data_IF_702197307821
#
_entry.id   IF_702197307821
#
_cell.length_a   1.000
_cell.length_b   1.000
_cell.length_c   1.000
_cell.angle_alpha   90.00
_cell.angle_beta   90.00
_cell.angle_gamma   90.00
#
_symmetry.space_group_name_H-M   'P 1'
#
loop_
_entity.id
_entity.type
_entity.pdbx_description
1 polymer ?
#
# COMPACT_ATOMS: atom_id res chain seq x y z
N UNK A 1 -24.43 -10.51 22.93
CA UNK A 1 -24.80 -10.41 20.99
C UNK A 1 -23.74 -11.31 20.28
N UNK A 2 -24.95 -12.24 20.06
CA UNK A 2 -23.29 -13.39 19.27
C UNK A 2 -23.10 -12.51 17.87
N UNK A 3 -22.42 -12.45 17.36
CA UNK A 3 -21.86 -11.97 16.22
C UNK A 3 -20.98 -12.56 15.25
N UNK A 4 -21.47 -12.08 13.82
CA UNK A 4 -20.26 -12.62 12.47
C UNK A 4 -19.33 -11.54 12.38
N UNK A 5 -17.78 -12.06 12.28
CA UNK A 5 -16.83 -11.31 11.92
C UNK A 5 -16.03 -11.94 10.56
N UNK A 6 -14.94 -11.26 10.24
CA UNK A 6 -14.41 -11.62 8.96
C UNK A 6 -12.84 -10.87 9.43
N UNK A 7 -12.05 -12.03 9.84
CA UNK A 7 -10.76 -11.62 10.00
C UNK A 7 -9.54 -11.76 9.39
N UNK A 8 -8.39 -11.69 9.35
CA UNK A 8 -7.19 -11.93 8.59
C UNK A 8 -7.53 -11.22 6.99
N UNK A 9 -8.15 -9.99 6.99
CA UNK A 9 -7.74 -9.22 5.76
C UNK A 9 -7.75 -7.81 5.95
N UNK A 10 -7.11 -7.50 4.60
CA UNK A 10 -6.83 -6.07 4.63
C UNK A 10 -7.92 -5.15 4.76
N UNK A 11 -7.97 -4.47 5.17
CA UNK A 11 -9.04 -3.53 4.65
C UNK A 11 -9.51 -2.31 3.11
N UNK A 12 -10.32 -2.83 2.59
CA UNK A 12 -9.52 -2.46 0.98
C UNK A 12 -9.98 -0.69 1.65
N UNK A 13 -10.75 -0.09 2.61
CA UNK A 13 -11.33 1.29 2.66
C UNK A 13 -9.89 2.04 3.40
N UNK A 14 -9.39 1.70 4.80
CA UNK A 14 -8.26 1.97 5.50
C UNK A 14 -6.77 1.17 5.04
N UNK A 15 -6.53 0.43 4.65
CA UNK A 15 -5.68 -0.38 4.66
C UNK A 15 -5.17 -1.21 5.90
N UNK A 16 -5.46 -1.20 6.66
CA UNK A 16 -5.45 -1.94 7.85
C UNK A 16 -5.40 -3.48 7.85
N UNK A 17 -3.85 -3.80 8.56
CA UNK A 17 -3.84 -5.21 7.97
C UNK A 17 -4.54 -5.93 9.51
N UNK A 18 -5.00 -7.13 9.16
CA UNK A 18 -5.58 -7.95 9.87
C UNK A 18 -6.94 -7.10 10.47
N UNK A 19 -7.57 -6.68 9.75
CA UNK A 19 -8.93 -6.06 10.16
C UNK A 19 -9.84 -6.81 10.26
N UNK A 20 -10.47 -6.17 11.56
CA UNK A 20 -11.93 -7.14 11.71
C UNK A 20 -13.16 -6.46 11.23
N UNK A 21 -13.48 -7.20 10.28
CA UNK A 21 -15.21 -6.41 9.59
C UNK A 21 -15.87 -7.47 10.48
N UNK A 22 -17.13 -6.92 10.77
CA UNK A 22 -18.54 -7.06 11.43
C UNK A 22 -19.65 -7.07 10.38
N UNK A 23 -19.99 -8.68 10.43
CA UNK A 23 -20.98 -8.53 9.60
C UNK A 23 -22.68 -8.17 9.77
N UNK A 24 -23.30 -7.14 9.30
CA UNK A 24 -24.48 -6.36 9.41
C UNK A 24 -25.59 -7.05 8.54
N UNK A 25 -25.34 -7.24 7.41
CA UNK A 25 -26.10 -7.92 6.69
C UNK A 25 -25.79 -9.00 6.35
N UNK A 26 -26.55 -10.44 5.62
CA UNK A 26 -26.13 -11.24 4.80
C UNK A 26 -27.56 -11.50 3.55
N UNK A 27 -27.45 -12.07 2.40
CA UNK A 27 -28.40 -12.76 1.10
C UNK A 27 -27.78 -13.44 0.84
N UNK A 28 -28.51 -14.37 0.92
CA UNK A 28 -28.41 -15.83 -0.10
C UNK A 28 -27.62 -15.70 -1.73
N UNK A 29 -27.12 -15.82 -2.19
CA UNK A 29 -27.05 -16.04 -3.69
C UNK A 29 -26.96 -17.68 -4.19
N UNK A 30 -28.11 -17.38 -4.77
CA UNK A 30 -28.75 -18.74 -5.80
C UNK A 30 -27.88 -19.38 -6.70
N UNK A 31 -27.18 -18.89 -7.70
CA UNK A 31 -26.62 -18.94 -8.76
C UNK A 31 -24.75 -19.02 -8.08
N UNK A 32 -24.11 -18.92 -7.28
CA UNK A 32 -22.90 -19.23 -6.58
C UNK A 32 -23.19 -20.13 -5.58
N UNK A 33 -24.52 -20.28 -4.70
CA UNK A 33 -24.58 -21.32 -3.58
C UNK A 33 -23.96 -20.61 -2.53
N UNK A 34 -23.78 -19.33 -2.27
CA UNK A 34 -23.21 -18.47 -1.26
C UNK A 34 -23.83 -17.72 -0.44
N UNK A 35 -22.89 -17.42 0.45
CA UNK A 35 -23.87 -16.15 0.60
C UNK A 35 -22.94 -14.79 0.74
N UNK A 36 -23.85 -13.72 0.15
CA UNK A 36 -23.06 -12.50 0.07
C UNK A 36 -23.26 -11.68 1.64
N UNK A 37 -22.37 -11.40 2.46
CA UNK A 37 -22.54 -10.96 3.73
C UNK A 37 -21.76 -9.21 3.61
N UNK A 38 -22.30 -8.58 3.97
CA UNK A 38 -22.11 -6.96 4.31
C UNK A 38 -21.09 -6.80 5.58
N UNK A 39 -20.21 -6.56 5.57
CA UNK A 39 -19.75 -6.02 6.83
C UNK A 39 -19.43 -4.80 6.94
N UNK A 40 -18.98 -4.04 7.95
CA UNK A 40 -18.52 -3.02 8.46
C UNK A 40 -17.08 -3.01 8.96
N UNK A 41 -15.97 -2.66 8.83
CA UNK A 41 -14.77 -2.40 9.08
C UNK A 41 -14.54 -1.93 10.29
N UNK A 42 -14.58 -2.41 11.63
CA UNK A 42 -14.60 -1.34 13.23
C UNK A 42 -13.41 -0.35 12.85
N UNK A 43 -13.01 -0.17 12.10
CA UNK A 43 -11.73 1.10 12.24
C UNK A 43 -12.12 2.04 11.37
N UNK A 44 -12.55 1.80 10.39
CA UNK A 44 -13.12 3.26 9.71
C UNK A 44 -14.56 3.22 8.92
N UNK A 45 -14.87 2.04 9.42
CA UNK A 45 -17.00 2.05 9.54
C UNK A 45 -16.34 1.88 7.51
N UNK A 46 -15.57 1.74 6.33
CA UNK A 46 -15.78 1.18 5.63
C UNK A 46 -16.13 -0.18 5.34
N UNK A 47 -17.78 -0.25 4.54
CA UNK A 47 -18.26 -1.66 4.15
C UNK A 47 -17.92 -2.21 2.55
N UNK A 48 -18.01 -3.42 2.95
CA UNK A 48 -17.03 -4.65 2.59
C UNK A 48 -18.01 -5.57 1.85
N UNK A 49 -18.09 -6.61 1.09
CA UNK A 49 -18.76 -7.76 0.88
C UNK A 49 -18.14 -8.39 1.05
N UNK A 50 -18.63 -9.33 1.65
CA UNK A 50 -17.62 -11.17 1.54
C UNK A 50 -18.61 -12.32 0.68
N UNK A 51 -17.89 -12.66 -0.24
CA UNK A 51 -18.90 -14.52 -0.65
C UNK A 51 -18.21 -15.42 0.14
N UNK A 52 -19.03 -15.75 0.76
CA UNK A 52 -19.13 -17.19 1.63
C UNK A 52 -19.85 -18.27 1.23
N UNK A 53 -18.80 -19.06 1.05
CA UNK A 53 -19.79 -20.70 1.03
C UNK A 53 -19.85 -21.32 2.34
N UNK A 54 -20.79 -21.57 2.70
CA UNK A 54 -21.37 -22.05 3.90
C UNK A 54 -21.26 -23.20 4.17
N UNK A 55 -20.86 -24.00 5.30
CA UNK A 55 -20.91 -25.91 5.53
C UNK A 55 -22.52 -25.64 5.70
N UNK A 56 -22.95 -27.45 5.71
CA UNK A 56 -24.02 -27.86 6.39
C UNK A 56 -24.69 -27.61 6.85
N UNK A 57 -24.18 -26.92 8.25
CA UNK A 57 -25.00 -26.42 9.18
C UNK A 57 -25.17 -25.36 9.54
N UNK A 58 -24.56 -24.25 8.40
CA UNK A 58 -25.27 -22.87 8.15
C UNK A 58 -26.28 -23.14 7.15
N UNK A 59 -26.11 -23.89 6.33
CA UNK A 59 -26.71 -23.98 5.05
C UNK A 59 -27.92 -24.01 5.71
N UNK A 60 -28.61 -24.93 6.57
CA UNK A 60 -29.17 -25.78 7.34
C UNK A 60 -30.40 -24.88 8.03
N UNK A 61 -29.37 -23.80 8.57
CA UNK A 61 -30.04 -22.88 9.73
C UNK A 61 -30.01 -21.38 8.65
N UNK A 62 -30.01 -21.19 7.35
CA UNK A 62 -30.85 -20.15 6.68
C UNK A 62 -29.65 -19.30 6.09
N UNK A 63 -28.63 -19.70 6.85
CA UNK A 63 -27.65 -18.34 6.69
C UNK A 63 -26.69 -18.02 8.10
N UNK A 64 -25.74 -17.08 8.07
CA UNK A 64 -24.58 -17.07 8.90
C UNK A 64 -25.40 -16.62 10.06
N UNK A 65 -25.89 -15.54 10.10
CA UNK A 65 -26.34 -14.65 11.07
C UNK A 65 -27.71 -15.22 11.27
N UNK A 66 -28.48 -15.80 11.25
CA UNK A 66 -29.50 -17.06 11.88
C UNK A 66 -29.31 -17.86 12.15
N UNK A 67 -27.79 -19.01 12.30
CA UNK A 67 -26.87 -19.36 12.80
C UNK A 67 -26.58 -18.69 14.36
N UNK A 68 -25.89 -17.62 13.97
CA UNK A 68 -24.88 -16.67 14.93
C UNK A 68 -25.77 -16.61 15.95
N UNK A 69 -27.21 -15.86 15.89
CA UNK A 69 -28.31 -15.44 16.72
C UNK A 69 -28.99 -16.75 17.22
N UNK A 70 -29.54 -17.43 16.69
CA UNK A 70 -30.13 -19.10 16.91
C UNK A 70 -29.47 -19.69 18.54
N UNK A 71 -28.09 -20.48 17.75
CA UNK A 71 -27.38 -20.53 19.29
C UNK A 71 -26.70 -20.22 19.50
N UNK A 72 -26.61 -18.89 19.52
CA UNK A 72 -25.77 -17.79 20.39
C UNK A 72 -24.60 -17.91 20.04
N UNK A 73 -23.85 -18.38 19.34
CA UNK A 73 -22.17 -18.54 19.16
C UNK A 73 -22.42 -17.42 17.84
N UNK A 74 -20.85 -16.65 18.56
CA UNK A 74 -19.69 -16.37 17.40
C UNK A 74 -18.97 -16.67 16.51
N UNK A 75 -19.38 -16.44 15.11
CA UNK A 75 -18.68 -16.78 13.97
C UNK A 75 -17.77 -15.90 13.49
N UNK A 76 -16.93 -16.50 13.22
CA UNK A 76 -15.19 -16.21 13.00
C UNK A 76 -14.83 -16.62 11.68
N UNK A 77 -14.98 -16.07 10.68
CA UNK A 77 -14.62 -15.93 9.08
C UNK A 77 -13.43 -15.26 8.58
N UNK A 78 -11.91 -16.76 8.47
CA UNK A 78 -11.27 -16.15 7.83
C UNK A 78 -10.95 -16.13 6.34
N UNK A 79 -10.12 -15.13 6.49
CA UNK A 79 -9.95 -14.25 4.70
C UNK A 79 -8.87 -14.70 4.35
N UNK A 80 -8.16 -15.70 4.65
CA UNK A 80 -6.65 -16.19 3.90
C UNK A 80 -7.29 -17.05 2.83
N UNK A 81 -6.30 -16.90 1.92
CA UNK A 81 -6.89 -17.52 0.29
C UNK A 81 -6.55 -18.96 0.82
N UNK A 82 -7.63 -20.07 0.74
CA UNK A 82 -7.37 -21.34 0.66
C UNK A 82 -8.16 -21.74 2.26
N UNK A 83 -8.29 -21.04 2.85
CA UNK A 83 -8.79 -21.07 4.43
C UNK A 83 -9.95 -21.09 4.56
N UNK A 84 -10.75 -22.74 5.06
CA UNK A 84 -12.26 -23.03 5.36
C UNK A 84 -11.82 -22.71 6.65
N UNK A 85 -13.04 -22.16 7.52
CA UNK A 85 -13.25 -21.98 8.79
C UNK A 85 -14.23 -23.05 9.42
N UNK A 86 -14.57 -23.25 10.60
CA UNK A 86 -15.56 -24.32 10.97
C UNK A 86 -16.79 -24.02 10.26
N UNK A 87 -17.03 -22.92 9.95
CA UNK A 87 -18.49 -22.36 9.18
C UNK A 87 -19.02 -22.21 8.07
N UNK A 88 -17.70 -21.94 7.27
CA UNK A 88 -17.68 -21.97 5.87
C UNK A 88 -16.37 -21.33 5.16
N UNK A 89 -16.34 -20.77 4.16
CA UNK A 89 -14.79 -20.46 3.27
C UNK A 89 -15.54 -18.79 2.57
N UNK A 90 -14.78 -18.53 2.96
CA UNK A 90 -14.56 -16.59 2.36
C UNK A 90 -14.22 -17.23 0.79
N UNK A 91 -14.72 -16.95 -0.25
CA UNK A 91 -14.39 -17.04 -1.46
C UNK A 91 -13.82 -15.65 -2.15
N UNK A 92 -14.19 -14.48 -2.00
CA UNK A 92 -13.62 -13.21 -2.60
C UNK A 92 -14.38 -12.24 -1.57
N UNK A 93 -13.95 -11.02 -1.31
CA UNK A 93 -14.54 -9.51 -0.71
C UNK A 93 -14.16 -8.75 -1.91
N UNK A 94 -15.07 -7.72 -2.09
CA UNK A 94 -15.60 -6.21 -2.27
C UNK A 94 -15.41 -5.44 -1.48
N UNK A 95 -14.36 -3.94 -1.69
CA UNK A 95 -14.04 -3.93 -2.94
C UNK A 95 -12.78 -4.55 -2.32
N UNK A 96 -11.64 -4.95 -3.35
CA UNK A 96 -10.30 -5.54 -3.25
C UNK A 96 -9.04 -4.46 -2.56
N UNK A 97 -8.68 -4.77 -1.91
CA UNK A 97 -7.44 -4.05 -0.64
C UNK A 97 -6.44 -3.39 -2.19
N UNK A 98 -6.18 -2.06 -2.07
CA UNK A 98 -5.16 -1.63 -3.00
C UNK A 98 -3.84 -2.05 -2.31
N UNK A 99 -3.12 -2.87 -3.28
CA UNK A 99 -1.69 -3.20 -2.87
C UNK A 99 -0.79 -2.21 -3.23
N UNK A 100 -0.31 -1.86 -2.25
CA UNK A 100 1.03 -1.03 -3.13
C UNK A 100 1.94 -1.31 -3.01
N UNK A 101 2.57 -1.07 -3.94
CA UNK A 101 4.23 -1.23 -4.58
C UNK A 101 5.13 -0.43 -4.44
N UNK A 102 5.81 -0.63 -4.53
CA UNK A 102 7.32 0.40 -4.72
C UNK A 102 8.00 0.45 -6.33
N UNK A 103 8.12 1.67 -6.82
CA UNK A 103 8.96 0.98 -8.59
C UNK A 103 9.83 -0.03 -8.60
N UNK A 104 9.91 -1.10 -9.56
CA UNK A 104 11.30 -1.92 -10.03
C UNK A 104 12.84 -1.72 -9.36
N UNK A 105 13.29 -2.93 -9.00
CA UNK A 105 14.49 -2.48 -8.75
C UNK A 105 14.94 -1.31 -7.32
N UNK A 106 13.60 -1.27 -6.62
CA UNK A 106 13.50 -0.01 -5.78
C UNK A 106 14.25 -0.76 -4.46
N UNK A 107 15.16 -0.45 -4.13
CA UNK A 107 16.09 -1.30 -2.87
C UNK A 107 14.95 -1.53 -1.71
N UNK A 108 15.26 -2.93 -1.33
CA UNK A 108 13.86 -3.36 -0.31
C UNK A 108 13.85 -2.00 1.06
N UNK A 109 14.85 -1.51 1.44
CA UNK A 109 14.68 -0.83 2.48
C UNK A 109 14.11 0.77 2.31
N UNK A 110 14.39 1.05 1.25
CA UNK A 110 13.96 2.20 0.74
C UNK A 110 12.48 1.90 0.21
N UNK A 111 11.80 1.03 -0.51
CA UNK A 111 10.33 0.37 -1.00
C UNK A 111 9.97 0.20 0.34
N UNK A 112 10.18 0.44 1.55
CA UNK A 112 9.37 -0.27 2.61
C UNK A 112 8.91 0.77 3.02
N UNK A 113 9.68 1.81 3.33
CA UNK A 113 9.09 3.14 3.76
C UNK A 113 8.37 3.68 2.58
N UNK A 114 8.88 3.61 1.32
CA UNK A 114 7.95 3.99 0.34
C UNK A 114 6.30 3.67 0.00
N UNK A 115 6.51 2.04 0.13
CA UNK A 115 5.20 1.80 0.25
C UNK A 115 4.63 2.03 1.61
N UNK A 116 5.31 2.07 2.42
CA UNK A 116 4.31 2.75 4.04
C UNK A 116 4.05 4.05 4.13
N UNK A 117 4.65 5.08 3.05
CA UNK A 117 4.41 6.31 2.65
C UNK A 117 2.99 6.41 2.12
N UNK A 118 2.43 5.38 1.02
CA UNK A 118 1.40 5.10 0.58
C UNK A 118 0.14 4.98 0.94
N UNK A 119 0.47 3.80 2.08
CA UNK A 119 -0.40 3.50 2.83
C UNK A 119 -0.94 4.39 4.19
N UNK A 120 -0.23 5.82 4.61
CA UNK A 120 -0.58 6.61 5.03
C UNK A 120 -1.10 7.86 4.05
N UNK A 121 -1.03 8.36 3.09
CA UNK A 121 -1.86 8.71 2.23
C UNK A 121 -3.26 8.13 2.32
N UNK A 122 -3.30 7.43 1.93
CA UNK A 122 -4.24 6.18 1.53
C UNK A 122 -5.49 6.18 3.32
N UNK A 123 -4.87 6.61 4.45
CA UNK A 123 -5.48 6.66 5.25
C UNK A 123 -5.93 7.87 6.26
N UNK A 124 -5.69 9.14 4.97
CA UNK A 124 -5.84 10.68 5.37
C UNK A 124 -4.43 11.26 6.76
N UNK A 125 -3.39 10.14 6.63
CA UNK A 125 -1.87 10.68 6.99
C UNK A 125 -1.12 11.62 6.24
N UNK A 126 -1.82 12.67 6.40
CA UNK A 126 -0.32 12.89 5.25
C UNK A 126 0.95 13.37 5.76
N UNK A 127 0.89 14.14 6.97
CA UNK A 127 2.07 14.55 7.77
C UNK A 127 2.94 13.47 7.38
N UNK A 128 2.84 12.26 7.81
CA UNK A 128 3.37 10.92 8.41
C UNK A 128 3.75 10.33 6.62
N UNK A 129 2.80 10.49 5.57
CA UNK A 129 3.63 10.44 4.27
C UNK A 129 4.42 11.64 3.81
N UNK A 130 4.03 12.81 3.77
CA UNK A 130 5.46 13.55 3.86
C UNK A 130 6.69 13.12 4.31
N UNK A 131 6.80 12.95 5.54
CA UNK A 131 7.94 12.76 6.64
C UNK A 131 8.52 11.22 6.09
N UNK A 132 7.72 10.25 5.57
CA UNK A 132 8.24 9.08 5.00
C UNK A 132 8.58 9.28 3.39
N UNK A 133 8.38 9.98 2.59
CA UNK A 133 8.50 10.43 1.39
C UNK A 133 9.85 10.99 1.65
N UNK A 134 10.16 12.23 2.20
CA UNK A 134 11.47 12.84 2.93
C UNK A 134 12.74 11.82 3.18
N UNK A 135 12.31 10.39 3.68
CA UNK A 135 13.45 9.79 4.26
C UNK A 135 13.32 8.98 2.94
N UNK A 136 12.52 8.66 2.16
CA UNK A 136 13.04 7.58 1.11
C UNK A 136 13.79 8.65 0.11
N UNK A 137 13.63 9.38 0.00
CA UNK A 137 14.28 10.34 -0.73
C UNK A 137 15.60 10.60 -0.32
N UNK A 138 15.99 11.23 1.07
CA UNK A 138 17.34 11.20 1.94
C UNK A 138 18.20 9.66 1.49
N UNK A 139 17.42 8.39 1.49
CA UNK A 139 18.05 7.33 1.82
C UNK A 139 18.62 7.04 0.23
N UNK A 140 17.35 7.33 -0.79
CA UNK A 140 17.85 7.01 -1.84
C UNK A 140 18.91 7.79 -2.69
N UNK A 141 19.12 9.27 -1.95
CA UNK A 141 20.40 9.84 -2.42
C UNK A 141 21.44 9.38 -2.12
N UNK A 142 21.49 9.08 -0.86
CA UNK A 142 22.32 8.77 -0.43
C UNK A 142 23.53 7.09 -0.67
N UNK A 143 22.26 6.33 -1.18
CA UNK A 143 22.59 4.91 -2.01
C UNK A 143 23.00 4.92 -3.31
N UNK A 144 22.54 6.75 -4.24
CA UNK A 144 23.27 6.56 -5.30
C UNK A 144 24.44 7.28 -5.37
N UNK A 145 24.80 8.31 -4.16
CA UNK A 145 26.29 9.01 -4.10
C UNK A 145 27.70 8.09 -4.48
N UNK A 146 28.30 8.69 -5.37
CA UNK A 146 29.64 8.24 -5.22
C UNK A 146 30.40 9.08 -4.29
N UNK A 147 30.56 8.23 -3.50
CA UNK A 147 31.85 9.23 -2.29
C UNK A 147 33.04 9.69 -2.52
N UNK A 148 32.93 10.93 -2.15
CA UNK A 148 33.83 11.51 -1.46
C UNK A 148 33.96 12.11 -0.57
N UNK A 149 34.91 12.10 0.60
CA UNK A 149 34.13 12.63 1.97
C UNK A 149 33.62 13.80 2.74
N UNK A 150 33.67 14.16 3.77
CA UNK A 150 33.59 15.12 4.84
C UNK A 150 31.86 15.80 5.05
N UNK A 151 31.16 15.00 5.38
CA UNK A 151 29.68 15.01 6.34
C UNK A 151 28.17 15.21 5.65
N UNK A 152 27.32 14.66 5.67
CA UNK A 152 26.47 15.11 5.97
C UNK A 152 25.60 15.92 5.37
N UNK A 153 25.47 16.28 4.24
CA UNK A 153 25.30 17.24 3.22
C UNK A 153 23.79 16.98 2.80
N UNK A 154 23.34 18.19 3.73
CA UNK A 154 21.71 18.75 2.87
C UNK A 154 21.17 18.42 1.93
N UNK A 155 20.17 17.80 1.73
CA UNK A 155 19.01 17.47 0.54
C UNK A 155 19.45 17.41 -1.02
N UNK A 156 19.37 19.20 -0.66
CA UNK A 156 19.66 19.94 -1.98
C UNK A 156 20.71 20.02 -2.75
N UNK A 157 22.31 19.74 -1.65
CA UNK A 157 23.22 19.79 -2.49
C UNK A 157 23.58 18.10 -3.08
N UNK A 158 22.86 16.99 -2.51
CA UNK A 158 23.13 15.63 -3.26
C UNK A 158 22.13 15.83 -4.59
N UNK A 159 20.82 16.81 -4.45
CA UNK A 159 19.92 16.30 -5.64
C UNK A 159 21.22 17.14 -6.72
N UNK A 160 21.84 18.64 -6.41
CA UNK A 160 22.69 19.39 -7.18
C UNK A 160 23.74 18.41 -7.73
N UNK A 161 24.76 17.47 -7.23
CA UNK A 161 25.12 16.40 -7.83
C UNK A 161 24.85 15.59 -8.42
N UNK A 162 23.30 14.78 -7.77
CA UNK A 162 22.78 13.89 -8.97
C UNK A 162 22.44 14.58 -10.33
N UNK A 163 22.42 15.67 -10.25
CA UNK A 163 21.64 16.65 -11.86
C UNK A 163 23.10 16.49 -12.26
N UNK A 164 24.25 17.30 -11.62
CA UNK A 164 25.53 17.67 -12.27
C UNK A 164 25.91 16.07 -12.99
N UNK A 165 25.72 15.28 -12.56
CA UNK A 165 27.01 13.77 -12.65
C UNK A 165 25.47 13.10 -13.78
N UNK A 166 24.46 14.00 -14.52
CA UNK A 166 22.85 13.24 -14.95
C UNK A 166 22.77 11.88 -14.76
N UNK A 167 22.66 11.50 -13.19
CA UNK A 167 21.48 10.74 -12.93
C UNK A 167 20.04 11.36 -12.65
N UNK A 168 19.63 12.41 -12.25
CA UNK A 168 18.55 13.24 -12.81
C UNK A 168 18.76 14.21 -13.73
N UNK A 169 17.66 14.69 -14.40
CA UNK A 169 17.23 15.75 -15.30
C UNK A 169 17.20 16.90 -14.58
N UNK A 170 17.28 18.36 -15.22
CA UNK A 170 16.96 19.54 -13.98
C UNK A 170 15.52 19.71 -14.20
N UNK A 171 14.40 18.78 -14.62
CA UNK A 171 12.81 19.38 -14.20
C UNK A 171 13.27 18.67 -12.79
N UNK A 172 13.72 17.18 -12.75
CA UNK A 172 13.63 16.19 -11.62
C UNK A 172 14.19 17.40 -10.82
N UNK A 173 15.31 18.13 -10.71
CA UNK A 173 16.37 18.66 -9.68
C UNK A 173 15.08 20.18 -9.28
N UNK A 174 14.47 20.85 -10.58
CA UNK A 174 13.47 21.87 -9.55
C UNK A 174 12.39 21.32 -9.51
N UNK A 175 11.47 20.03 -9.69
CA UNK A 175 10.34 20.05 -9.03
C UNK A 175 10.99 19.28 -7.56
N UNK A 176 11.56 19.15 -7.24
CA UNK A 176 12.45 18.86 -5.83
C UNK A 176 12.24 20.28 -4.81
N UNK A 177 12.48 21.33 -5.58
CA UNK A 177 12.50 22.54 -4.77
C UNK A 177 11.12 22.72 -4.67
N UNK A 178 10.21 22.70 -5.51
CA UNK A 178 8.48 23.03 -5.52
C UNK A 178 8.30 22.19 -4.50
N UNK A 179 8.42 20.79 -4.34
CA UNK A 179 7.76 20.14 -3.05
C UNK A 179 8.50 20.02 -1.97
N UNK A 180 9.26 21.43 -1.88
CA UNK A 180 9.86 21.28 -0.43
C UNK A 180 10.17 20.72 0.10
N UNK A 181 11.27 19.79 0.07
CA UNK A 181 11.93 18.24 0.36
C UNK A 181 12.80 18.52 1.52
N UNK A 182 13.29 20.14 1.88
CA UNK A 182 14.20 20.71 2.61
C UNK A 182 13.07 20.81 3.87
N UNK A 183 12.14 20.11 4.49
CA UNK A 183 11.14 20.74 5.76
C UNK A 183 11.82 21.43 6.85
N UNK A 184 13.01 22.12 6.39
CA UNK A 184 13.69 23.16 7.54
C UNK A 184 13.22 24.69 7.36
N UNK A 185 12.48 25.20 6.51
CA UNK A 185 11.81 26.51 6.37
C UNK A 185 10.42 26.72 6.28
N UNK A 186 9.59 25.64 6.89
CA UNK A 186 8.13 25.87 6.99
C UNK A 186 7.12 25.25 7.95
N UNK A 187 8.13 25.00 9.37
CA UNK A 187 7.79 24.77 10.76
C UNK A 187 6.58 25.97 11.43
N UNK A 188 7.00 26.80 10.41
CA UNK A 188 5.40 28.13 10.69
C UNK A 188 5.10 28.76 9.64
N UNK A 189 4.60 28.39 8.88
CA UNK A 189 3.25 29.01 8.01
C UNK A 189 2.07 27.85 8.77
N UNK A 190 1.05 28.43 9.62
CA UNK A 190 0.11 27.53 10.31
C UNK A 190 -0.96 26.55 9.42
N UNK A 191 -0.82 26.79 7.88
CA UNK A 191 -1.13 25.79 6.96
C UNK A 191 -0.99 24.51 7.25
N UNK A 192 -2.04 23.95 7.34
CA UNK A 192 -1.91 22.36 7.68
C UNK A 192 -1.94 21.72 6.61
N UNK A 193 -0.72 20.61 6.72
CA UNK A 193 -0.28 19.86 5.22
C UNK A 193 -1.47 18.62 4.51
N UNK A 194 -1.96 19.47 3.68
CA UNK A 194 -2.82 18.73 3.34
C UNK A 194 -2.81 17.25 2.28
N UNK A 195 -3.65 17.07 1.97
CA UNK A 195 -3.69 15.56 1.04
C UNK A 195 -3.35 16.52 -0.47
N UNK A 196 -3.37 17.33 -0.88
CA UNK A 196 -2.50 18.09 -2.05
C UNK A 196 -1.10 18.15 -1.88
N UNK A 197 -0.64 18.28 -0.85
CA UNK A 197 0.78 18.70 -0.46
C UNK A 197 1.39 17.24 -0.33
N UNK A 198 0.69 16.34 0.70
CA UNK A 198 0.90 15.01 0.71
C UNK A 198 1.01 14.36 -0.57
N UNK A 199 0.13 14.55 -1.74
CA UNK A 199 -0.15 13.87 -3.16
C UNK A 199 1.48 14.04 -3.88
N UNK A 200 1.57 16.15 -4.04
CA UNK A 200 3.01 16.05 -4.65
C UNK A 200 3.76 15.72 -3.98
N UNK A 201 4.29 15.49 -3.22
CA UNK A 201 5.25 14.89 -1.90
C UNK A 201 5.70 13.21 -2.65
N UNK A 202 4.43 12.75 -2.26
CA UNK A 202 4.28 11.58 -2.80
C UNK A 202 4.80 11.01 -4.70
N UNK A 203 4.51 11.71 -5.19
CA UNK A 203 4.31 11.71 -6.05
C UNK A 203 5.84 11.92 -7.59
N UNK A 204 6.69 13.10 -6.90
CA UNK A 204 8.09 13.32 -7.20
C UNK A 204 8.10 12.08 -6.54
N UNK A 205 8.07 11.69 -5.27
CA UNK A 205 9.06 10.46 -4.96
C UNK A 205 8.83 9.31 -5.60
N UNK A 206 7.68 8.90 -6.28
CA UNK A 206 7.41 7.90 -7.04
C UNK A 206 8.32 8.11 -8.17
N UNK A 207 8.16 9.14 -9.05
CA UNK A 207 9.06 9.34 -10.25
C UNK A 207 10.30 9.59 -10.16
N UNK A 208 11.22 9.65 -8.86
CA UNK A 208 12.26 9.63 -8.53
C UNK A 208 13.01 8.41 -8.45
N UNK A 209 11.89 7.43 -7.48
CA UNK A 209 12.88 6.10 -7.55
C UNK A 209 12.72 5.60 -9.11
N UNK A 210 11.82 6.02 -9.63
CA UNK A 210 11.46 4.90 -10.98
C UNK A 210 13.00 5.66 -12.13
N UNK A 211 13.36 6.86 -11.80
CA UNK A 211 14.28 7.63 -12.45
C UNK A 211 15.88 6.45 -12.06
N UNK A 212 16.05 7.01 -10.08
CA UNK A 212 17.03 6.25 -9.88
C UNK A 212 17.11 5.37 -10.03
N UNK A 213 16.20 3.87 -9.80
CA UNK A 213 16.12 2.55 -10.22
C UNK A 213 15.92 1.85 -11.36
N UNK A 214 14.46 1.88 -11.64
CA UNK A 214 13.70 1.39 -12.01
C UNK A 214 14.13 1.81 -13.75
N UNK A 215 14.98 2.98 -14.06
CA UNK A 215 15.08 2.95 -15.52
C UNK A 215 16.64 2.42 -15.78
N UNK A 216 17.66 2.88 -15.16
CA UNK A 216 19.06 2.04 -14.85
C UNK A 216 18.35 0.21 -14.90
N UNK A 217 17.87 0.14 -14.56
CA UNK A 217 18.09 -1.63 -13.92
C UNK A 217 17.32 -2.18 -15.65
N UNK A 218 15.91 -1.12 -15.81
CA UNK A 218 15.78 -1.73 -17.58
C UNK A 218 16.57 -1.66 -18.65
N UNK A 219 17.53 -0.48 -18.36
CA UNK A 219 18.58 -0.36 -19.71
C UNK A 219 19.65 -1.74 -19.35
N UNK A 220 20.10 -1.76 -17.85
CA UNK A 220 20.98 -3.20 -17.72
C UNK A 220 20.86 -4.27 -18.55
N UNK A 221 19.20 -4.09 -17.74
CA UNK A 221 18.81 -5.99 -18.33
C UNK A 221 18.83 -6.15 -20.10
N UNK A 222 18.32 -4.74 -20.77
CA UNK A 222 18.47 -4.74 -21.69
C UNK A 222 19.93 -4.83 -22.74
N UNK A 223 20.60 -4.64 -22.40
CA UNK A 223 22.44 -4.66 -22.87
C UNK A 223 22.26 -6.27 -22.53
N UNK A 224 22.55 -6.42 -21.25
CA UNK A 224 22.23 -8.05 -21.09
C UNK A 224 21.87 -9.28 -22.33
N UNK A 225 20.81 -8.89 -22.00
CA UNK A 225 20.06 -9.75 -23.21
C UNK A 225 20.54 -9.65 -24.77
N UNK A 226 21.21 -8.48 -25.40
CA UNK A 226 21.80 -8.21 -26.09
C UNK A 226 23.30 -8.97 -26.52
N UNK A 227 24.17 -9.02 -25.22
CA UNK A 227 25.41 -9.42 -25.15
C UNK A 227 25.31 -11.14 -25.70
N UNK A 228 24.32 -11.49 -24.33
CA UNK A 228 24.12 -13.11 -24.77
C UNK A 228 23.56 -13.60 -25.88
N UNK A 229 23.11 -12.73 -26.69
CA UNK A 229 22.50 -12.66 -28.12
C UNK A 229 23.38 -12.57 -29.23
N UNK A 230 24.50 -12.21 -28.69
CA UNK A 230 26.36 -12.12 -29.71
C UNK A 230 26.98 -13.51 -29.51
N UNK A 231 26.83 -13.74 -28.05
CA UNK A 231 27.69 -14.82 -27.72
C UNK A 231 26.94 -16.37 -28.22
N UNK A 232 25.89 -16.64 -28.90
CA UNK A 232 25.22 -17.99 -29.05
C UNK A 232 25.00 -17.57 -30.90
N UNK A 233 25.81 -16.86 -31.23
CA UNK A 233 25.62 -16.77 -32.90
C UNK A 233 26.83 -17.06 -33.43
#
# INVERSE_FOLDING_TARGET
MAMVSLINISCPHCNRDNAVLEVEGETYQSLKDTHALMAICRSCSGAVIAEVEPNAQVSNNNGFLNFSRGYKRDIILDCRPYYGSEFGRVQCTYPLAVAFDAPNATPERIGKFFIEAKENYSRGNYETCGALCRKVIDLATKQMAIAEDISAWKLHKRMEQLKTKGAITQEMYDWADIVRLDGNEQTHSEDEFDSHSAKAVLDFTETFLLYAFTLPAMVQAKRAESEEGEEQS
#
